data_IF_447261761797
#
_entry.id   IF_447261761797
#
_cell.length_a   1.000
_cell.length_b   1.000
_cell.length_c   1.000
_cell.angle_alpha   90.00
_cell.angle_beta   90.00
_cell.angle_gamma   90.00
#
_symmetry.space_group_name_H-M   'P 1'
#
loop_
_entity.id
_entity.type
_entity.pdbx_description
1 polymer ?
#
# COMPACT_ATOMS: atom_id res chain seq x y z
N UNK A 1 4.92 1.95 -10.86
CA UNK A 1 4.00 1.44 -10.20
C UNK A 1 4.34 0.66 -8.54
N UNK A 2 3.17 0.51 -7.98
CA UNK A 2 3.53 0.30 -6.67
C UNK A 2 3.42 -1.58 -6.92
N UNK A 3 4.86 -1.76 -6.23
CA UNK A 3 4.82 -3.77 -6.31
C UNK A 3 4.21 -4.20 -4.89
N UNK A 4 4.30 -3.47 -3.80
CA UNK A 4 4.56 -4.18 -2.21
C UNK A 4 3.85 -3.35 -1.39
N UNK A 5 3.37 -3.53 -0.87
CA UNK A 5 2.87 -2.53 0.52
C UNK A 5 3.61 -3.64 2.02
N UNK A 6 5.25 -2.75 1.97
CA UNK A 6 6.23 -3.90 3.29
C UNK A 6 5.79 -3.51 4.21
N UNK A 7 4.84 -2.05 4.56
CA UNK A 7 4.49 -1.96 6.21
C UNK A 7 3.28 -0.99 6.06
N UNK A 8 2.39 -1.32 6.87
CA UNK A 8 1.58 0.00 7.20
C UNK A 8 0.93 -0.05 9.00
N UNK A 9 1.57 0.97 9.38
CA UNK A 9 1.20 1.24 10.92
C UNK A 9 0.39 2.02 10.77
N UNK A 10 -0.52 2.34 11.96
CA UNK A 10 -1.95 3.04 12.48
C UNK A 10 -2.76 3.90 11.28
N UNK A 11 -2.51 2.72 10.30
CA UNK A 11 -3.44 3.46 8.96
C UNK A 11 -4.62 3.09 9.02
N UNK A 12 -5.99 3.27 9.56
CA UNK A 12 -7.29 3.17 9.84
C UNK A 12 -7.26 1.78 10.84
N UNK A 13 -7.97 0.44 9.89
CA UNK A 13 -7.84 -0.83 10.21
C UNK A 13 -6.51 -1.72 10.12
N UNK A 14 -5.38 -0.97 9.66
CA UNK A 14 -4.45 -1.56 9.50
C UNK A 14 -3.43 -1.03 10.10
N UNK A 15 -3.38 -1.87 11.53
CA UNK A 15 -2.68 -1.11 12.54
C UNK A 15 -1.20 -1.69 12.46
N UNK A 16 -0.76 -2.87 12.45
CA UNK A 16 0.34 -3.13 11.97
C UNK A 16 0.80 -4.52 11.21
N UNK A 17 0.31 -4.11 9.81
CA UNK A 17 0.50 -4.42 9.14
C UNK A 17 1.95 -4.77 8.02
N UNK A 18 2.13 -6.40 7.99
CA UNK A 18 3.52 -6.24 7.51
C UNK A 18 3.60 -7.40 6.49
N UNK A 19 4.01 -6.71 4.86
CA UNK A 19 3.52 -8.01 4.19
C UNK A 19 4.01 -9.30 4.02
N UNK A 20 3.18 -10.90 3.84
CA UNK A 20 3.36 -11.83 3.36
C UNK A 20 2.49 -12.49 3.49
N UNK A 21 2.72 -13.78 3.04
CA UNK A 21 1.54 -14.74 2.50
C UNK A 21 0.94 -14.14 0.90
N UNK A 22 1.41 -12.86 0.04
CA UNK A 22 0.70 -12.96 -1.44
C UNK A 22 1.80 -12.14 -2.09
N UNK A 23 1.38 -12.18 -2.87
CA UNK A 23 2.52 -12.40 -4.49
C UNK A 23 2.62 -10.24 -4.86
N UNK A 24 3.36 -10.30 -5.08
CA UNK A 24 3.48 -8.61 -5.57
C UNK A 24 2.16 -8.41 -6.47
N UNK A 25 1.88 -6.53 -6.06
CA UNK A 25 0.92 -6.30 -7.59
C UNK A 25 1.51 -6.16 -8.73
N UNK A 26 0.12 -6.84 -9.46
CA UNK A 26 0.50 -7.24 -10.89
C UNK A 26 -0.01 -5.78 -11.62
N UNK A 27 -0.23 -6.08 -12.79
CA UNK A 27 -0.76 -4.70 -13.66
C UNK A 27 -2.42 -4.44 -13.75
N UNK A 28 -2.82 -5.54 -13.24
CA UNK A 28 -4.51 -5.66 -12.58
C UNK A 28 -4.50 -6.43 -11.45
N UNK A 29 -5.10 -5.95 -10.38
CA UNK A 29 -5.29 -7.04 -9.17
C UNK A 29 -6.64 -6.89 -9.06
N UNK A 30 -7.35 -7.64 -7.93
CA UNK A 30 -8.66 -7.93 -8.00
C UNK A 30 -8.37 -7.86 -6.27
N UNK A 31 -9.38 -6.81 -5.48
CA UNK A 31 -9.32 -7.37 -4.13
C UNK A 31 -10.52 -6.88 -3.44
N UNK A 32 -10.81 -8.10 -2.85
CA UNK A 32 -12.11 -8.43 -2.54
C UNK A 32 -12.37 -9.22 -1.10
N UNK A 33 -13.75 -8.92 -0.31
CA UNK A 33 -13.14 -9.74 0.98
C UNK A 33 -14.83 -8.72 1.68
N UNK A 34 -15.43 -9.37 2.92
CA UNK A 34 -16.28 -8.82 3.44
C UNK A 34 -16.89 -7.47 3.64
N UNK A 35 -17.62 -6.97 4.30
CA UNK A 35 -17.58 -5.50 4.54
C UNK A 35 -16.53 -5.41 5.98
N UNK A 36 -16.27 -4.43 6.01
CA UNK A 36 -15.63 -3.49 6.94
C UNK A 36 -13.89 -4.49 7.10
N UNK A 37 -13.46 -5.17 6.02
CA UNK A 37 -12.64 -6.35 5.75
C UNK A 37 -11.33 -5.37 5.63
N UNK A 38 -11.54 -3.79 5.30
CA UNK A 38 -10.52 -2.74 5.15
C UNK A 38 -10.38 -2.38 3.29
N UNK A 39 -11.19 -2.78 2.73
CA UNK A 39 -11.21 -2.57 1.19
C UNK A 39 -11.36 -0.93 0.70
N UNK A 40 -11.84 -0.15 1.33
CA UNK A 40 -11.75 1.23 1.41
C UNK A 40 -10.90 1.77 1.99
N UNK A 41 -10.33 1.17 3.02
CA UNK A 41 -9.53 1.85 4.11
C UNK A 41 -7.95 1.35 2.87
N UNK A 42 -7.73 0.67 2.33
CA UNK A 42 -6.82 0.33 1.33
C UNK A 42 -6.73 1.48 -0.14
N UNK A 43 -8.19 1.70 -0.70
CA UNK A 43 -7.93 2.89 -1.22
C UNK A 43 -7.40 3.98 -1.23
N UNK A 44 -7.70 4.17 0.30
CA UNK A 44 -7.85 5.58 0.96
C UNK A 44 -5.79 5.67 0.86
N UNK A 45 -5.28 4.25 1.01
CA UNK A 45 -4.03 4.30 1.15
C UNK A 45 -3.20 4.39 -0.47
N UNK A 46 -3.86 4.20 -1.40
CA UNK A 46 -3.45 4.35 -2.61
C UNK A 46 -3.68 5.94 -2.79
N UNK A 47 -4.66 6.76 -2.78
CA UNK A 47 -5.02 8.18 -2.39
C UNK A 47 -3.83 9.23 -2.09
N UNK A 48 -3.77 8.38 -0.94
CA UNK A 48 -2.51 9.47 0.12
C UNK A 48 -1.10 9.00 -0.93
N UNK A 49 -0.98 8.15 -1.87
CA UNK A 49 0.28 7.40 -2.07
C UNK A 49 0.32 8.45 -3.17
N UNK A 50 -0.74 8.74 -4.37
CA UNK A 50 -1.17 9.41 -5.46
C UNK A 50 -0.56 10.44 -5.19
N UNK A 51 -1.55 11.22 -4.31
CA UNK A 51 -1.72 12.84 -4.08
C UNK A 51 -0.06 13.39 -3.19
N UNK A 52 0.62 12.27 -2.35
CA UNK A 52 1.64 12.41 -1.63
C UNK A 52 1.34 13.60 -0.26
N UNK A 53 0.15 13.00 -0.18
CA UNK A 53 -0.81 14.22 1.16
C UNK A 53 -0.66 13.18 2.78
N UNK A 54 0.38 13.24 3.35
CA UNK A 54 0.21 12.18 4.64
C UNK A 54 -0.54 13.17 5.90
N UNK A 55 -1.16 14.25 5.46
CA UNK A 55 -2.47 14.71 6.60
C UNK A 55 -3.32 14.67 5.98
N UNK A 56 -4.13 14.06 4.97
CA UNK A 56 -5.05 13.73 3.71
C UNK A 56 -5.78 12.71 4.57
N UNK A 57 -4.92 11.52 5.24
CA UNK A 57 -6.05 10.65 5.96
C UNK A 57 -4.75 10.31 7.21
N UNK A 58 -4.93 9.84 8.12
CA UNK A 58 -3.97 8.79 9.40
C UNK A 58 -2.59 9.55 9.54
N UNK A 59 -2.76 10.90 10.56
CA UNK A 59 -1.72 11.85 10.64
C UNK A 59 -0.38 11.04 11.10
N UNK A 60 -0.54 10.16 11.97
CA UNK A 60 0.47 9.22 12.67
C UNK A 60 0.51 7.91 12.15
N UNK A 61 0.55 7.90 10.70
CA UNK A 61 0.43 6.36 9.84
C UNK A 61 1.93 6.02 9.63
N UNK A 62 2.71 5.18 9.25
CA UNK A 62 3.66 4.35 8.81
C UNK A 62 3.23 3.94 7.60
N UNK A 63 4.19 4.49 6.41
CA UNK A 63 3.61 3.47 5.43
C UNK A 63 4.95 3.54 4.50
N UNK A 64 5.44 2.08 4.05
CA UNK A 64 6.34 1.47 3.28
C UNK A 64 5.78 0.76 1.99
N UNK A 65 6.34 1.29 0.88
CA UNK A 65 6.04 0.99 -0.01
C UNK A 65 7.37 0.56 -1.24
N UNK A 66 7.49 -0.33 -2.18
CA UNK A 66 7.99 -0.57 -2.94
C UNK A 66 7.53 -0.40 -4.53
N UNK A 67 8.38 -0.30 -5.31
CA UNK A 67 8.29 0.09 -7.08
C UNK A 67 9.24 -0.59 -7.50
N UNK A 68 8.86 -1.24 -8.89
CA UNK A 68 9.89 -1.70 -9.58
C UNK A 68 11.34 -1.17 -9.67
N UNK A 69 11.81 -2.58 -9.61
CA UNK A 69 13.56 -2.29 -9.43
C UNK A 69 13.74 -1.70 -10.99
N UNK A 70 14.14 -0.44 -11.43
CA UNK A 70 14.50 -0.67 -13.06
C UNK A 70 16.10 -1.38 -12.71
N UNK A 71 16.10 -2.26 -13.87
CA UNK A 71 17.09 -2.66 -14.44
C UNK A 71 18.10 -1.82 -15.01
N UNK A 72 19.04 -1.09 -13.29
CA UNK A 72 20.52 -0.46 -13.69
C UNK A 72 21.32 -1.42 -15.18
N UNK A 73 21.03 -0.68 -16.39
CA UNK A 73 21.88 -1.15 -17.63
C UNK A 73 22.98 -0.75 -16.96
N UNK A 74 24.35 -1.51 -16.61
CA UNK A 74 25.50 -0.99 -16.12
C UNK A 74 25.93 -0.64 -17.91
N UNK A 75 26.41 0.36 -18.45
CA UNK A 75 27.15 0.20 -19.41
C UNK A 75 28.68 -0.10 -19.87
#
# INVERSE_FOLDING_TARGET
MITKINKLKRFGIYQNYTWGGIDEFKKKNLVYGWNYSGKTTLSKLFQVLEFKDKNRCFNDSEIEVSYPKIPIQVA
#
